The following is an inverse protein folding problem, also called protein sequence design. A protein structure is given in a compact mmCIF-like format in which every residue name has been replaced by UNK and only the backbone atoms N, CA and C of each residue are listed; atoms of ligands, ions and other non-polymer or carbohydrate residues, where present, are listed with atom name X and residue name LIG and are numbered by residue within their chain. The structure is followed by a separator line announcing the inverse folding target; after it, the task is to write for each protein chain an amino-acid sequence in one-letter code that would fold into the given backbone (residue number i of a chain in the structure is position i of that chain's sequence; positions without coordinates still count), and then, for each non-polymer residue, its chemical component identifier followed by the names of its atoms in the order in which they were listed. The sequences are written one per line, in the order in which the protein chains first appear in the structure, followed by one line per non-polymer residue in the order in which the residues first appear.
data_IF_564420277078
#
_entry.id   IF_564420277078
#
_cell.length_a   1.000
_cell.length_b   1.000
_cell.length_c   1.000
_cell.angle_alpha   90.00
_cell.angle_beta   90.00
_cell.angle_gamma   90.00
#
_symmetry.space_group_name_H-M   'P 1'
#
loop_
_entity.id
_entity.type
_entity.pdbx_description
1 polymer ?
#
# COMPACT_ATOMS: atom_id res chain seq x y z
N UNK A 1 11.21 25.26 -9.90
CA UNK A 1 10.21 23.48 -9.65
C UNK A 1 9.56 23.36 -8.02
N UNK A 2 8.59 23.60 -8.26
CA UNK A 2 8.02 23.38 -6.89
C UNK A 2 7.60 21.71 -6.03
N UNK A 3 8.35 21.84 -4.86
CA UNK A 3 8.40 20.19 -4.31
C UNK A 3 7.37 19.26 -5.06
N UNK A 4 6.17 20.13 -5.22
CA UNK A 4 5.33 18.89 -6.03
C UNK A 4 5.40 18.51 -7.34
N UNK A 5 6.40 18.87 -7.89
CA UNK A 5 6.71 18.40 -9.75
C UNK A 5 7.67 16.72 -9.72
N UNK A 6 8.53 17.25 -8.22
CA UNK A 6 9.67 15.72 -7.72
C UNK A 6 8.75 14.59 -7.24
N UNK A 7 7.89 14.56 -7.00
CA UNK A 7 7.36 13.64 -6.56
C UNK A 7 6.20 12.79 -7.58
N UNK A 8 6.40 13.31 -8.71
CA UNK A 8 5.56 12.58 -9.55
C UNK A 8 6.31 11.64 -10.64
N UNK A 9 7.65 11.25 -10.26
CA UNK A 9 8.30 10.18 -11.28
C UNK A 9 9.32 8.96 -10.50
N UNK A 10 8.98 8.74 -9.31
CA UNK A 10 9.30 7.58 -8.76
C UNK A 10 8.15 6.48 -8.41
N UNK A 11 8.67 5.34 -8.88
CA UNK A 11 7.72 4.19 -8.68
C UNK A 11 7.76 4.31 -6.55
N UNK A 12 6.78 4.63 -5.70
CA UNK A 12 7.34 4.82 -4.35
C UNK A 12 7.31 3.25 -3.72
N UNK A 13 7.78 2.60 -4.25
CA UNK A 13 8.14 1.26 -3.63
C UNK A 13 9.19 1.95 -2.75
N UNK A 14 9.35 1.67 -1.22
CA UNK A 14 10.13 1.46 -0.68
C UNK A 14 11.08 0.56 0.20
N UNK A 15 12.12 0.31 -0.94
CA UNK A 15 12.62 -0.58 -0.86
C UNK A 15 13.83 -0.81 -0.15
N UNK A 16 13.05 -2.27 0.40
CA UNK A 16 13.48 -3.27 1.66
C UNK A 16 14.87 -3.83 1.00
N UNK A 17 15.99 -3.39 1.31
CA UNK A 17 17.58 -4.04 1.11
C UNK A 17 17.60 -5.52 1.32
N UNK A 18 16.36 -6.19 1.64
CA UNK A 18 16.24 -7.78 2.47
C UNK A 18 15.52 -8.73 1.31
N UNK A 19 14.89 -8.01 0.11
CA UNK A 19 13.91 -8.88 -0.60
C UNK A 19 14.56 -9.32 -2.23
N UNK A 20 16.00 -9.26 -2.32
CA UNK A 20 16.18 -9.18 -3.63
C UNK A 20 16.38 -10.37 -4.40
N UNK A 21 16.71 -11.71 -3.64
CA UNK A 21 16.15 -13.06 -3.97
C UNK A 21 15.13 -13.30 -4.05
N UNK A 22 14.54 -13.92 -5.50
CA UNK A 22 13.14 -14.44 -5.75
C UNK A 22 12.08 -13.84 -5.85
N UNK A 23 11.43 -12.05 -6.10
CA UNK A 23 11.10 -10.79 -5.99
C UNK A 23 9.90 -11.69 -6.19
N UNK A 24 8.86 -12.62 -5.68
CA UNK A 24 7.32 -12.64 -6.15
C UNK A 24 6.77 -11.41 -5.60
N UNK A 25 6.27 -10.56 -6.16
CA UNK A 25 5.76 -9.23 -5.97
C UNK A 25 4.57 -9.90 -4.87
N UNK A 26 4.87 -9.55 -3.64
CA UNK A 26 3.33 -10.14 -2.71
C UNK A 26 2.41 -9.08 -3.57
N UNK A 27 2.30 -8.62 -3.41
CA UNK A 27 0.89 -7.53 -3.82
C UNK A 27 0.44 -7.85 -5.20
N UNK A 28 1.32 -8.17 -6.33
CA UNK A 28 0.80 -9.37 -7.86
C UNK A 28 0.24 -9.98 -7.50
N UNK A 29 1.17 -11.15 -6.30
CA UNK A 29 0.47 -12.19 -6.05
C UNK A 29 -0.69 -12.29 -5.48
N UNK A 30 -1.16 -11.25 -4.28
CA UNK A 30 -2.35 -11.07 -3.27
C UNK A 30 -3.65 -10.95 -4.29
N UNK A 31 -3.27 -9.89 -5.40
CA UNK A 31 -4.32 -9.20 -6.16
C UNK A 31 -4.75 -10.77 -7.05
N UNK A 32 -3.87 -11.65 -7.15
CA UNK A 32 -4.17 -12.62 -8.42
C UNK A 32 -4.76 -13.61 -7.41
N UNK A 33 -4.63 -13.79 -5.98
CA UNK A 33 -4.92 -15.36 -5.47
C UNK A 33 -5.91 -14.98 -4.39
N UNK A 34 -6.34 -13.30 -4.13
CA UNK A 34 -7.51 -13.19 -2.90
C UNK A 34 -8.59 -12.54 -3.31
N UNK A 35 -9.75 -12.78 -2.40
CA UNK A 35 -11.08 -12.07 -2.66
C UNK A 35 -10.17 -10.58 -2.39
N UNK A 36 -10.95 -9.29 -3.00
CA UNK A 36 -11.27 -8.21 -3.22
C UNK A 36 -11.03 -7.42 -0.82
N UNK A 37 -12.28 -8.49 -0.13
CA UNK A 37 -12.08 -8.18 0.99
C UNK A 37 -10.67 -8.32 1.79
N UNK A 38 -10.00 -9.63 1.39
CA UNK A 38 -8.98 -10.26 1.54
C UNK A 38 -7.78 -8.70 1.60
N UNK A 39 -7.55 -8.74 0.06
CA UNK A 39 -6.76 -7.36 -0.62
C UNK A 39 -6.72 -6.03 0.36
N UNK A 40 -8.24 -5.78 0.73
CA UNK A 40 -8.74 -4.80 1.77
C UNK A 40 -7.76 -4.88 3.12
N UNK A 41 -7.92 -6.16 3.71
CA UNK A 41 -7.74 -6.22 4.92
C UNK A 41 -6.15 -6.39 4.27
N UNK A 42 -5.91 -6.25 3.71
CA UNK A 42 -3.66 -6.46 3.50
C UNK A 42 -3.44 -5.01 3.58
N UNK A 43 -4.00 -4.38 2.80
CA UNK A 43 -3.42 -3.05 2.69
C UNK A 43 -3.51 -2.60 4.26
N UNK A 44 -5.06 -2.66 4.63
CA UNK A 44 -5.18 -1.69 5.87
C UNK A 44 -4.35 -2.06 6.61
N UNK A 45 -4.02 -3.58 7.33
CA UNK A 45 -3.59 -3.88 8.01
C UNK A 45 -1.98 -3.53 8.19
N UNK A 46 -1.36 -3.13 7.10
CA UNK A 46 -0.08 -2.72 6.80
C UNK A 46 -0.05 -1.60 6.94
N UNK A 47 -0.46 -0.75 6.43
CA UNK A 47 -0.47 0.67 7.00
C UNK A 47 -1.12 1.06 8.27
N UNK A 48 -1.80 0.50 9.14
CA UNK A 48 -2.00 0.15 10.45
C UNK A 48 -0.55 -0.18 11.11
N UNK A 49 0.42 -1.21 10.08
CA UNK A 49 1.38 -1.11 10.96
C UNK A 49 2.34 -0.22 10.81
N UNK A 50 2.87 -0.07 9.78
CA UNK A 50 3.81 1.21 9.65
C UNK A 50 3.26 2.34 11.00
N UNK A 51 2.26 3.25 10.36
CA UNK A 51 1.83 4.49 11.47
C UNK A 51 1.42 3.56 13.13
N UNK A 52 1.55 2.64 13.21
CA UNK A 52 1.75 2.31 14.71
C UNK A 52 3.64 2.01 14.80
N UNK A 53 4.24 1.74 14.15
CA UNK A 53 5.81 1.49 14.02
C UNK A 53 6.65 2.98 14.20
N UNK A 54 6.21 4.09 13.53
CA UNK A 54 6.54 5.07 13.73
C UNK A 54 6.43 5.49 15.06
N UNK A 55 7.81 5.82 15.33
CA UNK A 55 8.14 6.46 16.95
C UNK A 55 8.71 5.06 17.69
N UNK A 56 8.44 4.09 17.23
CA UNK A 56 8.89 2.83 17.51
C UNK A 56 10.30 1.84 17.39
N UNK A 57 9.96 1.40 16.52
CA UNK A 57 11.55 0.71 15.65
C UNK A 57 11.91 2.11 14.69
N UNK A 58 13.10 1.94 15.23
CA UNK A 58 14.31 3.08 14.42
C UNK A 58 13.61 4.35 14.29
N UNK A 59 13.23 4.73 15.71
CA UNK A 59 12.56 5.95 16.06
C UNK A 59 11.25 6.53 15.40
N UNK A 60 11.36 7.82 15.36
CA UNK A 60 10.74 8.82 14.41
C UNK A 60 11.04 8.81 12.98
N UNK A 61 11.16 7.52 12.50
CA UNK A 61 11.68 7.63 10.55
C UNK A 61 10.65 7.51 9.93
N UNK A 62 10.96 8.91 8.65
CA UNK A 62 10.27 9.25 8.05
C UNK A 62 9.09 8.28 6.82
N UNK A 63 10.13 7.05 7.04
CA UNK A 63 9.91 5.99 5.94
C UNK A 63 9.09 5.25 6.08
N UNK A 64 8.67 4.92 7.71
CA UNK A 64 7.15 4.72 7.91
C UNK A 64 5.92 5.11 7.20
N UNK A 65 6.52 6.60 7.60
CA UNK A 65 5.13 7.33 6.90
C UNK A 65 4.69 6.69 5.58
N UNK A 66 5.99 7.35 4.86
CA UNK A 66 6.09 7.31 3.23
C UNK A 66 5.19 5.59 3.25
N UNK A 67 5.67 4.59 3.87
CA UNK A 67 5.28 3.18 4.14
C UNK A 67 3.84 3.34 3.69
N UNK A 68 3.02 3.65 4.89
CA UNK A 68 1.67 3.44 5.38
C UNK A 68 1.24 4.98 4.32
N UNK A 69 1.58 5.56 3.39
CA UNK A 69 0.93 6.08 2.41
C UNK A 69 0.42 5.63 1.28
N UNK A 70 1.77 4.40 0.87
CA UNK A 70 1.54 3.71 -0.24
C UNK A 70 0.93 2.92 -0.08
N UNK A 71 0.85 2.16 1.19
CA UNK A 71 -0.67 1.05 1.50
C UNK A 71 -1.81 1.98 2.01
N UNK A 72 -1.77 3.24 1.92
CA UNK A 72 -3.62 3.83 2.20
C UNK A 72 -3.58 4.31 0.38
N UNK A 73 -2.90 4.91 -0.37
CA UNK A 73 -3.25 4.67 -1.46
C UNK A 73 -3.97 3.96 -2.12
N UNK A 74 -3.25 2.42 -2.02
CA UNK A 74 -3.79 1.04 -2.93
C UNK A 74 -5.08 1.23 -1.94
N UNK A 75 -4.95 1.22 -0.65
CA UNK A 75 -6.13 0.90 -0.33
C UNK A 75 -7.74 1.69 -0.34
N UNK A 76 -7.26 2.97 -1.12
CA UNK A 76 -8.06 4.16 -1.95
C UNK A 76 -8.24 3.48 -3.15
N UNK A 77 -7.81 2.57 -3.85
CA UNK A 77 -8.11 2.27 -4.93
C UNK A 77 -9.31 0.61 -5.11
N UNK A 78 -8.77 0.07 -4.60
CA UNK A 78 -9.28 -1.20 -3.92
C UNK A 78 -10.82 -0.69 -3.24
N UNK A 79 -10.83 0.18 -2.42
CA UNK A 79 -12.56 0.90 -2.04
C UNK A 79 -13.02 1.28 -3.44
N UNK A 80 -12.49 1.79 -4.54
CA UNK A 80 -13.17 2.62 -5.51
C UNK A 80 -13.78 1.02 -6.25
N UNK A 81 -12.94 0.43 -6.08
CA UNK A 81 -13.38 -0.94 -6.92
C UNK A 81 -14.21 -1.68 -5.91
N UNK A 82 -14.37 -1.30 -4.97
CA UNK A 82 -15.24 -2.34 -4.20
C UNK A 82 -16.66 -1.62 -4.28
N UNK A 83 -16.69 -0.46 -4.11
CA UNK A 83 -17.69 0.79 -4.63
C UNK A 83 -18.52 -0.01 -5.78
N UNK A 84 -17.71 0.17 -6.84
CA UNK A 84 -18.30 0.01 -8.38
C UNK A 84 -18.87 -1.60 -8.32
N UNK A 85 -18.30 -2.67 -7.54
CA UNK A 85 -19.11 -4.53 -7.28
C UNK A 85 -20.21 -3.60 -6.78
N UNK A 86 -20.30 -2.96 -5.59
CA UNK A 86 -21.54 -2.81 -4.63
C UNK A 86 -22.84 -2.16 -5.71
N UNK A 87 -22.40 -1.37 -6.72
CA UNK A 87 -23.00 -0.48 -7.62
C UNK A 87 -23.80 -1.90 -8.95
N UNK A 88 -23.05 -2.71 -9.05
CA UNK A 88 -23.13 -3.27 -10.28
C UNK A 88 -24.23 -4.71 -9.52
N UNK A 89 -23.83 -4.98 -8.55
CA UNK A 89 -24.50 -5.69 -6.98
C UNK A 89 -26.01 -5.49 -7.23
N UNK A 90 -26.59 -4.10 -7.61
CA UNK A 90 -27.75 -3.50 -7.12
C UNK A 90 -28.64 -2.97 -8.62
N UNK A 91 -27.74 -3.18 -9.71
CA UNK A 91 -28.94 -3.06 -11.16
C UNK A 91 -29.03 -4.62 -11.33
#
# INVERSE_FOLDING_TARGET
MTINEQIKNTENRPDSEHYHEGKIDVWAFADENFSLDECIGFHRINAIKYLTRYGKKNGYNARDLEKAIVYIEKLIELNKSKLEEMQNARD
#
